data_IF_010861042954
#
_entry.id   IF_010861042954
#
_cell.length_a   1.000
_cell.length_b   1.000
_cell.length_c   1.000
_cell.angle_alpha   90.00
_cell.angle_beta   90.00
_cell.angle_gamma   90.00
#
_symmetry.space_group_name_H-M   'P 1'
#
loop_
_entity.id
_entity.type
_entity.pdbx_description
1 polymer ?
#
# COMPACT_ATOMS: atom_id res chain seq x y z
N UNK A 1 -22.81 6.52 15.90
CA UNK A 1 -22.60 6.92 14.25
C UNK A 1 -21.36 7.37 14.06
N UNK A 2 -20.64 7.01 13.26
CA UNK A 2 -19.39 7.52 13.16
C UNK A 2 -19.54 8.48 11.59
N UNK A 3 -19.47 9.78 12.27
CA UNK A 3 -19.68 10.46 11.15
C UNK A 3 -18.56 11.00 10.12
N UNK A 4 -17.91 10.36 9.86
CA UNK A 4 -16.90 11.07 8.50
C UNK A 4 -15.37 10.42 8.51
N UNK A 5 -14.63 11.22 7.67
CA UNK A 5 -12.91 10.78 7.63
C UNK A 5 -12.29 11.17 8.66
N UNK A 6 -13.16 12.01 9.68
CA UNK A 6 -12.21 12.36 10.90
C UNK A 6 -12.73 11.17 11.83
N UNK A 7 -13.80 10.70 11.67
CA UNK A 7 -14.14 9.76 12.61
C UNK A 7 -12.90 8.01 12.64
N UNK A 8 -12.29 7.73 11.40
CA UNK A 8 -11.89 6.28 11.26
C UNK A 8 -10.52 7.11 11.56
N UNK A 9 -9.71 8.18 11.16
CA UNK A 9 -8.41 8.96 11.61
C UNK A 9 -8.52 9.08 13.09
N UNK A 10 -9.58 9.19 13.63
CA UNK A 10 -9.27 9.18 15.21
C UNK A 10 -9.40 7.91 16.38
N UNK A 11 -9.72 6.85 15.59
CA UNK A 11 -9.35 5.63 15.84
C UNK A 11 -8.32 5.54 15.66
N UNK A 12 -7.25 5.89 15.16
CA UNK A 12 -5.99 5.50 14.47
C UNK A 12 -5.09 5.71 15.43
N UNK A 13 -4.04 5.00 15.53
CA UNK A 13 -2.55 5.20 15.90
C UNK A 13 -1.95 6.14 15.53
N UNK A 14 -1.38 6.17 14.69
CA UNK A 14 -0.89 6.98 13.02
C UNK A 14 -1.75 7.52 12.01
N UNK A 15 -2.45 8.65 12.17
CA UNK A 15 -3.93 8.96 11.57
C UNK A 15 -3.33 9.22 10.35
N UNK A 16 -1.80 9.54 9.62
CA UNK A 16 -0.95 9.68 8.36
C UNK A 16 -1.69 8.46 7.71
N UNK A 17 -1.49 7.08 8.24
CA UNK A 17 -1.76 6.11 7.48
C UNK A 17 -2.95 5.79 6.58
N UNK A 18 -4.10 6.99 7.35
CA UNK A 18 -5.30 6.98 6.24
C UNK A 18 -4.99 8.02 5.21
N UNK A 19 -4.27 7.53 3.80
CA UNK A 19 -3.76 8.06 2.92
C UNK A 19 -5.11 8.73 1.81
N UNK A 20 -5.30 9.68 1.45
CA UNK A 20 -6.40 10.72 0.82
C UNK A 20 -5.39 10.89 -0.73
N UNK A 21 -4.65 10.28 -1.02
CA UNK A 21 -3.72 11.18 -2.06
C UNK A 21 -3.35 9.98 -2.80
N UNK A 22 -2.89 10.26 -3.98
CA UNK A 22 -2.34 9.02 -4.78
C UNK A 22 -0.43 8.68 -5.05
N UNK A 23 -0.17 8.28 -4.56
CA UNK A 23 1.19 8.05 -4.32
C UNK A 23 2.06 7.58 -5.75
N UNK A 24 2.91 8.97 -6.27
CA UNK A 24 3.22 8.62 -7.80
C UNK A 24 5.09 9.56 -7.75
N UNK A 25 5.99 8.80 -8.20
CA UNK A 25 7.41 9.29 -8.05
C UNK A 25 7.52 9.62 -6.86
N UNK A 26 7.46 9.36 -5.48
CA UNK A 26 8.38 9.72 -4.00
C UNK A 26 6.97 11.13 -3.56
N UNK A 27 5.54 11.51 -4.44
CA UNK A 27 4.82 11.97 -3.84
C UNK A 27 3.53 12.15 -4.00
N UNK A 28 2.56 12.66 -3.05
CA UNK A 28 1.13 12.28 -3.08
C UNK A 28 0.32 13.66 -4.20
N UNK A 29 -0.07 13.23 -4.74
CA UNK A 29 -0.81 14.14 -5.92
C UNK A 29 -2.08 13.84 -6.32
N UNK A 30 -2.81 15.11 -6.20
CA UNK A 30 -4.43 14.71 -6.77
C UNK A 30 -4.73 14.67 -7.84
N UNK A 31 -5.77 14.51 -8.52
CA UNK A 31 -5.73 14.39 -10.44
C UNK A 31 -6.01 15.73 -10.94
N UNK A 32 -5.30 15.78 -12.20
CA UNK A 32 -4.78 16.93 -12.94
C UNK A 32 -5.97 18.11 -13.06
N UNK A 33 -7.50 17.20 -13.32
CA UNK A 33 -8.81 17.95 -13.02
C UNK A 33 -9.43 18.18 -11.83
N UNK A 34 -8.88 18.00 -10.70
CA UNK A 34 -9.31 17.91 -9.53
C UNK A 34 -10.36 17.00 -8.56
N UNK A 35 -10.53 16.10 -9.73
CA UNK A 35 -11.77 15.07 -9.45
C UNK A 35 -11.94 14.12 -8.95
N UNK A 36 -12.35 13.56 -7.71
CA UNK A 36 -12.73 12.81 -6.67
C UNK A 36 -13.59 11.37 -7.12
N UNK A 37 -13.58 10.72 -6.25
CA UNK A 37 -14.46 9.33 -6.13
C UNK A 37 -14.29 9.41 -4.48
N UNK A 38 -15.81 8.95 -4.10
CA UNK A 38 -15.73 8.80 -2.67
C UNK A 38 -15.43 7.10 -1.69
N UNK A 39 -15.12 7.12 -1.21
CA UNK A 39 -15.13 6.00 -0.43
C UNK A 39 -16.22 5.83 0.55
N UNK A 40 -16.23 4.17 0.70
CA UNK A 40 -17.76 4.47 1.38
C UNK A 40 -17.85 3.00 2.29
N UNK A 41 -17.85 3.53 3.51
CA UNK A 41 -18.06 2.11 4.26
C UNK A 41 -19.36 1.23 4.10
N UNK A 42 -19.49 0.17 3.32
CA UNK A 42 -20.32 -0.74 3.23
C UNK A 42 -21.16 -0.98 3.83
N UNK A 43 -21.04 -1.48 5.39
CA UNK A 43 -21.70 -1.78 6.12
C UNK A 43 -22.60 -0.38 6.60
N UNK A 44 -22.93 0.83 6.38
CA UNK A 44 -23.53 1.79 6.65
C UNK A 44 -23.73 2.92 5.87
N UNK A 45 -22.92 2.58 4.54
CA UNK A 45 -23.02 3.62 3.48
C UNK A 45 -22.29 5.28 3.04
N UNK A 46 -21.96 5.39 4.49
CA UNK A 46 -21.62 6.75 4.81
C UNK A 46 -20.14 6.96 4.22
N UNK A 47 -19.48 8.10 3.81
CA UNK A 47 -18.51 8.34 3.06
C UNK A 47 -17.61 8.61 4.20
N UNK A 48 -16.35 7.78 3.77
CA UNK A 48 -15.06 7.66 4.68
C UNK A 48 -14.16 8.86 4.36
N UNK A 49 -13.91 8.49 3.12
CA UNK A 49 -12.75 9.98 2.26
C UNK A 49 -13.22 10.15 0.99
N UNK A 50 -12.45 10.90 0.07
CA UNK A 50 -12.56 11.55 -1.02
C UNK A 50 -11.16 10.92 -1.33
N UNK A 51 -10.94 9.98 -2.68
CA UNK A 51 -10.08 9.71 -2.94
C UNK A 51 -9.92 10.29 -4.52
N UNK A 52 -8.40 11.02 -5.16
CA UNK A 52 -8.52 11.48 -6.69
C UNK A 52 -8.89 10.60 -7.53
N UNK A 53 -9.63 10.62 -8.56
CA UNK A 53 -9.73 9.90 -9.65
C UNK A 53 -8.65 10.39 -11.00
N UNK A 54 -7.71 9.62 -10.56
CA UNK A 54 -6.73 9.96 -11.52
C UNK A 54 -6.85 9.06 -13.08
N UNK A 55 -6.87 9.78 -14.08
CA UNK A 55 -7.01 9.46 -15.80
C UNK A 55 -6.02 8.75 -16.18
N UNK A 56 -6.19 8.71 -17.52
CA UNK A 56 -5.09 8.17 -18.51
C UNK A 56 -3.57 8.99 -18.56
N UNK A 57 -3.85 10.29 -17.90
CA UNK A 57 -2.57 10.75 -18.37
C UNK A 57 -1.26 11.06 -16.75
N UNK A 58 -2.57 10.56 -15.97
CA UNK A 58 -1.86 10.35 -14.84
C UNK A 58 -0.58 8.81 -14.44
N UNK A 59 -2.33 8.22 -14.81
CA UNK A 59 -1.71 6.88 -14.95
C UNK A 59 -0.21 6.71 -15.86
N UNK A 60 -0.02 7.30 -17.09
CA UNK A 60 0.92 6.53 -18.07
C UNK A 60 2.11 7.78 -17.12
N UNK A 61 1.86 8.55 -16.60
CA UNK A 61 3.01 9.60 -15.86
C UNK A 61 3.58 8.49 -15.16
N UNK A 62 2.94 7.56 -14.02
CA UNK A 62 3.07 6.70 -12.93
C UNK A 62 4.16 5.84 -13.36
N UNK A 63 3.43 5.28 -14.95
CA UNK A 63 4.07 3.97 -15.34
C UNK A 63 5.34 4.71 -15.34
N UNK A 64 5.79 5.78 -16.35
CA UNK A 64 6.70 6.68 -16.78
C UNK A 64 7.67 6.67 -15.44
N UNK A 65 7.46 6.78 -14.86
CA UNK A 65 8.30 7.05 -13.23
C UNK A 65 8.82 5.72 -12.57
N UNK A 66 7.89 4.71 -12.71
CA UNK A 66 8.23 3.51 -12.02
C UNK A 66 9.52 2.85 -13.23
N UNK A 67 9.08 2.79 -14.89
CA UNK A 67 9.79 2.42 -15.58
C UNK A 67 11.63 3.09 -15.74
N UNK A 68 11.52 4.59 -15.48
CA UNK A 68 12.80 5.09 -15.14
C UNK A 68 13.25 5.06 -13.98
N UNK A 69 12.32 4.67 -12.66
CA UNK A 69 13.29 4.12 -11.20
C UNK A 69 13.79 2.60 -11.51
N UNK A 70 12.82 1.90 -12.77
CA UNK A 70 13.41 0.71 -12.52
C UNK A 70 15.12 -0.31 -12.73
N UNK A 71 15.60 0.68 -13.70
CA UNK A 71 17.21 0.22 -13.68
C UNK A 71 17.82 0.25 -12.70
N UNK A 72 18.06 1.73 -12.61
CA UNK A 72 18.59 2.31 -10.57
C UNK A 72 18.09 0.81 -9.74
N UNK A 73 17.14 0.45 -9.45
CA UNK A 73 16.27 -0.26 -8.27
C UNK A 73 16.84 -2.10 -9.11
N UNK A 74 17.24 -2.46 -10.54
CA UNK A 74 17.41 -3.58 -10.49
C UNK A 74 18.74 -3.50 -10.46
N UNK A 75 19.64 -2.73 -10.75
CA UNK A 75 21.34 -2.62 -10.15
C UNK A 75 21.69 -2.90 -9.25
N UNK A 76 20.86 -2.66 -8.11
CA UNK A 76 21.23 -2.65 -6.52
C UNK A 76 21.27 -4.24 -6.35
N UNK A 77 22.50 -4.47 -5.65
CA UNK A 77 22.18 -5.69 -4.75
C UNK A 77 21.40 -6.17 -4.19
N UNK A 78 21.01 -8.09 -4.25
CA UNK A 78 20.14 -8.74 -3.85
C UNK A 78 20.00 -7.93 -1.93
N UNK A 79 20.98 -7.74 -1.61
CA UNK A 79 20.92 -7.61 -0.16
C UNK A 79 20.43 -6.08 0.49
N UNK A 80 20.54 -5.10 -0.58
CA UNK A 80 20.01 -3.32 -0.22
C UNK A 80 18.23 -3.79 -0.82
N UNK A 81 18.10 -4.21 -2.39
CA UNK A 81 16.24 -5.12 -2.43
C UNK A 81 16.15 -5.55 -1.17
N UNK A 82 16.43 -6.60 -0.41
CA UNK A 82 16.18 -7.96 0.65
C UNK A 82 15.52 -6.41 1.67
N UNK A 83 16.59 -5.39 2.42
CA UNK A 83 16.75 -4.96 3.25
C UNK A 83 15.35 -3.51 2.89
N UNK A 84 15.34 -3.06 2.01
CA UNK A 84 14.30 -2.67 1.79
C UNK A 84 12.79 -3.16 2.05
N UNK A 85 12.34 -4.61 1.27
CA UNK A 85 11.64 -5.51 1.74
C UNK A 85 11.22 -5.51 2.74
N UNK A 86 12.26 -5.93 4.12
CA UNK A 86 11.84 -6.12 5.28
C UNK A 86 12.00 -5.06 5.90
N UNK A 87 12.27 -3.61 5.90
CA UNK A 87 11.80 -2.68 6.56
C UNK A 87 10.41 -2.41 6.02
N UNK A 88 9.74 -2.37 5.04
CA UNK A 88 8.57 -2.58 4.59
C UNK A 88 7.30 -3.63 5.74
N UNK A 89 7.74 -4.90 5.50
CA UNK A 89 7.28 -5.92 6.62
C UNK A 89 7.47 -6.10 7.66
N UNK A 90 8.23 -4.89 8.30
CA UNK A 90 8.19 -4.43 9.64
C UNK A 90 7.50 -3.32 10.11
N UNK A 91 7.40 -2.24 9.46
CA UNK A 91 6.60 -1.24 9.17
C UNK A 91 5.17 -1.85 9.05
N UNK A 92 4.64 -2.34 8.39
CA UNK A 92 3.46 -3.50 8.13
C UNK A 92 3.27 -4.09 9.10
N UNK A 93 3.62 -4.66 9.98
CA UNK A 93 3.54 -5.61 11.06
C UNK A 93 3.45 -4.28 12.32
N UNK A 94 3.88 -3.54 12.69
CA UNK A 94 3.99 -1.93 13.64
C UNK A 94 2.82 -1.68 13.61
N UNK A 95 2.12 -1.38 12.13
CA UNK A 95 0.97 -0.59 12.08
C UNK A 95 -0.65 -1.49 11.81
N UNK A 96 -0.44 -2.73 11.97
CA UNK A 96 -1.52 -3.95 11.89
C UNK A 96 -2.93 -3.35 12.34
N UNK A 97 -2.80 -2.94 13.67
CA UNK A 97 -4.05 -2.26 14.22
C UNK A 97 -4.46 -1.27 13.67
N UNK A 98 -3.66 -0.89 12.61
CA UNK A 98 -4.57 0.61 12.27
C UNK A 98 -4.92 0.48 10.74
N UNK A 99 -3.86 -0.73 9.94
CA UNK A 99 -4.08 -0.98 9.03
C UNK A 99 -5.16 -2.08 8.68
N UNK A 100 -5.50 -2.96 9.69
CA UNK A 100 -6.96 -3.60 9.50
C UNK A 100 -7.78 -2.39 10.18
N UNK A 101 -7.76 -1.75 10.82
CA UNK A 101 -9.14 -0.76 10.65
C UNK A 101 -9.39 -0.17 10.17
N UNK A 102 -8.69 0.19 8.93
CA UNK A 102 -9.17 0.97 7.50
C UNK A 102 -9.23 0.09 6.86
N UNK A 103 -8.48 -1.22 6.56
CA UNK A 103 -9.64 -2.27 5.63
C UNK A 103 -11.17 -2.76 6.46
N UNK A 104 -11.36 -2.97 7.85
CA UNK A 104 -12.90 -3.20 8.28
C UNK A 104 -13.56 -1.95 7.85
N UNK A 105 -13.29 -1.03 7.83
CA UNK A 105 -13.84 0.38 7.42
C UNK A 105 -14.37 0.45 6.01
N UNK A 106 -13.79 0.26 5.30
CA UNK A 106 -13.59 0.58 3.89
C UNK A 106 -14.20 -1.01 2.75
N UNK A 107 -13.71 -1.89 3.72
CA UNK A 107 -14.16 -3.47 3.04
C UNK A 107 -15.68 -4.18 3.97
N UNK A 108 -15.65 -3.61 5.25
CA UNK A 108 -17.11 -4.26 5.77
C UNK A 108 -16.11 -5.77 6.75
N UNK A 109 -15.01 -6.48 6.20
CA UNK A 109 -14.53 -7.42 6.95
C UNK A 109 -14.36 -7.43 8.71
N UNK A 110 -14.79 -8.38 9.20
CA UNK A 110 -14.13 -8.34 10.57
C UNK A 110 -12.90 -7.59 11.43
N UNK A 111 -12.94 -6.93 12.24
CA UNK A 111 -11.32 -6.66 12.76
C UNK A 111 -10.71 -7.60 13.00
N UNK A 112 -10.69 -9.12 13.67
CA UNK A 112 -10.10 -10.22 13.61
C UNK A 112 -9.70 -10.35 12.37
N UNK A 113 -10.30 -10.94 11.58
CA UNK A 113 -9.58 -11.45 9.97
C UNK A 113 -8.90 -10.00 9.11
N UNK A 114 -9.55 -9.14 9.44
CA UNK A 114 -8.80 -7.89 8.61
C UNK A 114 -7.25 -8.07 9.21
N UNK A 115 -7.02 -8.27 10.67
CA UNK A 115 -5.45 -8.63 11.40
C UNK A 115 -5.44 -9.50 10.52
N UNK A 116 -5.66 -10.74 10.16
CA UNK A 116 -4.90 -12.18 9.77
C UNK A 116 -4.64 -11.76 8.41
N UNK A 117 -5.69 -10.73 7.43
CA UNK A 117 -4.95 -10.10 5.68
C UNK A 117 -4.02 -9.48 6.06
N UNK A 118 -3.94 -8.31 7.03
CA UNK A 118 -2.53 -7.47 6.96
C UNK A 118 -1.33 -8.45 7.22
N UNK A 119 -1.53 -9.55 8.07
CA UNK A 119 -0.10 -10.40 8.34
C UNK A 119 -0.06 -11.39 7.25
N UNK A 120 -1.02 -11.95 6.74
CA UNK A 120 -0.78 -12.57 5.61
C UNK A 120 -0.33 -12.09 4.10
N UNK A 121 -0.66 -10.77 3.44
CA UNK A 121 -0.43 -10.17 2.90
C UNK A 121 1.16 -9.37 2.84
N UNK A 122 1.41 -9.09 4.43
CA UNK A 122 2.90 -8.77 4.90
C UNK A 122 4.01 -9.71 4.61
N UNK A 123 3.49 -11.17 4.51
CA UNK A 123 4.44 -12.46 5.18
C UNK A 123 4.35 -12.80 3.61
N UNK A 124 4.45 -11.82 2.36
CA UNK A 124 4.48 -12.19 1.00
C UNK A 124 6.11 -11.04 0.95
N UNK A 125 5.49 -10.00 1.17
CA UNK A 125 6.68 -8.98 1.38
C UNK A 125 8.24 -9.12 1.82
N UNK A 126 7.72 -10.13 3.41
CA UNK A 126 9.10 -10.62 3.78
C UNK A 126 9.43 -12.33 2.88
N UNK A 127 8.82 -12.80 2.84
CA UNK A 127 9.10 -14.34 1.44
C UNK A 127 10.01 -13.48 0.63
N UNK A 128 9.23 -12.90 0.10
CA UNK A 128 10.06 -12.19 -1.61
C UNK A 128 11.63 -11.11 -0.95
N UNK A 129 11.43 -11.04 0.00
CA UNK A 129 12.57 -9.93 0.93
C UNK A 129 13.72 -11.75 0.77
N UNK A 130 13.11 -12.87 1.81
CA UNK A 130 14.41 -13.53 1.47
C UNK A 130 14.36 -14.59 0.07
N UNK A 131 13.75 -14.61 -0.90
CA UNK A 131 13.74 -14.80 -2.40
C UNK A 131 14.99 -13.78 -3.14
N UNK A 132 14.98 -12.55 -2.98
CA UNK A 132 15.71 -11.78 -3.49
C UNK A 132 17.15 -12.29 -3.34
N UNK A 133 17.25 -12.82 -2.25
CA UNK A 133 18.98 -12.74 -2.02
C UNK A 133 19.25 -14.92 -2.70
N UNK A 134 18.27 -15.82 -2.93
CA UNK A 134 18.72 -16.76 -3.53
C UNK A 134 18.43 -17.15 -5.19
N UNK A 135 18.56 -16.13 -5.79
CA UNK A 135 18.42 -15.85 -7.39
C UNK A 135 20.11 -16.64 -8.05
N UNK A 136 20.19 -17.86 -7.84
CA UNK A 136 21.09 -17.88 -8.38
C UNK A 136 20.77 -19.17 -10.00
N UNK A 137 21.56 -19.61 -10.83
CA UNK A 137 20.80 -20.01 -11.85
C UNK A 137 21.02 -21.43 -11.32
N UNK A 138 20.63 -22.58 -12.46
CA UNK A 138 20.89 -23.85 -12.56
C UNK A 138 22.15 -24.51 -13.74
N UNK A 139 22.63 -25.02 -13.19
CA UNK A 139 23.92 -25.26 -14.02
C UNK A 139 23.00 -27.45 -14.67
N UNK A 140 22.81 -27.12 -15.81
CA UNK A 140 22.72 -27.91 -16.46
C UNK A 140 23.44 -28.95 -17.27
N UNK A 141 23.82 -30.35 -16.36
CA UNK A 141 24.43 -30.87 -17.30
C UNK A 141 24.26 -31.43 -18.54
N UNK A 142 25.53 -31.42 -19.96
CA UNK A 142 25.05 -31.89 -21.01
C UNK A 142 25.08 -32.98 -21.11
#
# INVERSE_FOLDING_TARGET
>A
MLDSVTDLASLLKDPTLLATKSYVAGEWIAADDGSTFPVTNPARGDVICQLPNLGRAETARAIKAAHAAHREWAARTAKERAQVLRKWFDLCMANQDDLATILTAEMGKPLAEAKGEIAYGSSYIEFYGEEAKRTYGDIIPG
#
